data_IF_148064687503
#
_entry.id   IF_148064687503
#
_cell.length_a   1.000
_cell.length_b   1.000
_cell.length_c   1.000
_cell.angle_alpha   90.00
_cell.angle_beta   90.00
_cell.angle_gamma   90.00
#
_symmetry.space_group_name_H-M   'P 1'
#
loop_
_entity.id
_entity.type
_entity.pdbx_description
1 polymer ?
#
# COMPACT_ATOMS: atom_id res chain seq x y z
N UNK A 1 -12.99 -3.90 -13.58
CA UNK A 1 -13.06 -4.27 -12.41
C UNK A 1 -14.27 -2.64 -11.56
N UNK A 2 -13.48 -1.16 -11.71
CA UNK A 2 -14.00 -0.52 -11.15
C UNK A 2 -15.30 -0.13 -11.40
N UNK A 3 -16.10 0.27 -12.53
CA UNK A 3 -17.02 0.30 -12.97
C UNK A 3 -18.01 -0.98 -12.40
N UNK A 4 -18.00 -1.70 -12.85
CA UNK A 4 -18.51 -3.28 -11.76
C UNK A 4 -18.98 -2.81 -10.62
N UNK A 5 -17.78 -2.47 -9.87
CA UNK A 5 -18.12 -2.61 -8.62
C UNK A 5 -18.47 -1.19 -7.82
N UNK A 6 -18.49 -0.13 -8.82
CA UNK A 6 -19.58 0.77 -8.69
C UNK A 6 -20.97 0.29 -8.48
N UNK A 7 -21.54 0.08 -10.03
CA UNK A 7 -22.58 -0.15 -10.38
C UNK A 7 -23.10 -1.37 -8.88
N UNK A 8 -22.52 -2.46 -8.71
CA UNK A 8 -22.88 -3.19 -7.49
C UNK A 8 -23.37 -2.19 -6.22
N UNK A 9 -22.75 -1.24 -5.92
CA UNK A 9 -22.34 -0.42 -4.80
C UNK A 9 -24.01 0.51 -5.12
N UNK A 10 -24.23 0.49 -5.95
CA UNK A 10 -25.46 1.91 -6.38
C UNK A 10 -24.93 3.23 -7.50
N UNK A 11 -23.54 3.04 -7.31
CA UNK A 11 -23.67 4.56 -8.14
C UNK A 11 -23.18 4.31 -9.97
N UNK A 12 -24.57 4.63 -10.65
CA UNK A 12 -24.94 4.32 -11.85
C UNK A 12 -25.19 5.24 -12.44
N UNK A 13 -25.65 6.29 -12.08
CA UNK A 13 -26.29 7.61 -12.37
C UNK A 13 -25.42 8.69 -13.31
N UNK A 14 -24.03 8.46 -13.51
CA UNK A 14 -23.26 9.53 -14.15
C UNK A 14 -22.36 8.67 -15.31
N UNK A 15 -21.28 9.47 -15.26
CA UNK A 15 -19.87 8.83 -16.11
C UNK A 15 -19.03 8.14 -15.08
N UNK A 16 -18.03 7.61 -15.35
CA UNK A 16 -17.41 7.01 -14.46
C UNK A 16 -16.23 7.89 -13.44
N UNK A 17 -15.91 9.27 -13.68
CA UNK A 17 -15.58 10.34 -12.81
C UNK A 17 -16.17 10.58 -11.68
N UNK A 18 -17.51 10.90 -12.43
CA UNK A 18 -18.38 11.94 -11.03
C UNK A 18 -19.07 10.29 -10.09
N UNK A 19 -19.46 9.48 -10.85
CA UNK A 19 -19.25 7.83 -9.60
C UNK A 19 -18.47 7.88 -9.03
N UNK A 20 -17.57 7.78 -9.19
CA UNK A 20 -16.23 7.82 -8.48
C UNK A 20 -15.87 8.68 -7.27
N UNK A 21 -15.88 10.27 -7.46
CA UNK A 21 -16.29 10.84 -7.08
C UNK A 21 -17.61 11.12 -6.06
N UNK A 22 -18.37 10.56 -6.42
CA UNK A 22 -19.46 10.71 -5.24
C UNK A 22 -18.94 8.98 -4.20
N UNK A 23 -18.95 8.21 -5.06
CA UNK A 23 -18.75 7.03 -3.86
C UNK A 23 -17.20 7.80 -2.38
N UNK A 24 -16.01 8.16 -3.31
CA UNK A 24 -15.10 8.72 -2.77
C UNK A 24 -15.58 9.62 -1.35
N UNK A 25 -16.72 10.93 -1.75
CA UNK A 25 -17.37 11.60 -1.41
C UNK A 25 -17.92 11.03 -0.07
N UNK A 26 -18.55 10.03 -0.03
CA UNK A 26 -19.68 9.24 0.75
C UNK A 26 -18.70 8.55 1.64
N UNK A 27 -17.85 7.78 1.15
CA UNK A 27 -16.81 7.30 2.54
C UNK A 27 -15.96 7.80 2.84
N UNK A 28 -15.63 9.28 2.73
CA UNK A 28 -14.93 9.84 3.66
C UNK A 28 -15.04 9.81 5.20
N UNK A 29 -14.12 9.33 5.64
CA UNK A 29 -14.13 8.95 7.45
C UNK A 29 -13.91 10.68 7.74
N UNK A 30 -14.65 11.41 8.81
CA UNK A 30 -14.48 12.54 9.30
C UNK A 30 -13.19 12.68 10.24
N UNK A 31 -12.61 13.85 9.97
CA UNK A 31 -11.53 13.83 10.88
C UNK A 31 -11.30 13.67 11.76
N UNK A 32 -12.23 14.01 12.87
CA UNK A 32 -11.72 13.62 14.17
C UNK A 32 -12.00 11.66 14.65
N UNK A 33 -12.42 11.31 13.65
CA UNK A 33 -13.22 10.17 13.53
C UNK A 33 -11.84 8.86 12.89
N UNK A 34 -11.01 9.85 12.29
CA UNK A 34 -10.01 8.92 11.48
C UNK A 34 -8.99 8.53 12.24
N UNK A 35 -8.42 8.50 13.34
CA UNK A 35 -7.45 7.90 13.85
C UNK A 35 -8.18 6.95 14.53
N UNK A 36 -9.31 7.00 15.48
CA UNK A 36 -10.53 6.10 16.34
C UNK A 36 -10.68 5.13 15.05
N UNK A 37 -10.85 5.50 13.74
CA UNK A 37 -11.35 4.40 12.86
C UNK A 37 -9.72 3.37 12.25
N UNK A 38 -8.92 4.34 12.32
CA UNK A 38 -7.24 3.13 11.95
C UNK A 38 -7.18 2.38 13.15
N UNK A 39 -7.39 2.62 14.23
CA UNK A 39 -6.86 1.83 15.12
C UNK A 39 -7.97 0.85 15.35
N UNK A 40 -9.25 0.81 14.80
CA UNK A 40 -9.82 -0.31 15.19
C UNK A 40 -9.41 -1.20 14.10
N UNK A 41 -9.04 -0.59 12.44
CA UNK A 41 -8.68 -1.44 11.56
C UNK A 41 -7.33 -2.33 11.98
N UNK A 42 -6.48 -1.57 12.58
CA UNK A 42 -5.57 -2.01 13.28
C UNK A 42 -5.41 -3.28 14.15
N UNK A 43 -6.87 -3.15 14.94
CA UNK A 43 -7.02 -4.38 15.82
C UNK A 43 -7.24 -5.23 14.83
N UNK A 44 -8.15 -5.16 14.25
CA UNK A 44 -8.69 -6.07 12.86
C UNK A 44 -8.07 -7.05 12.11
N UNK A 45 -7.10 -6.42 11.69
CA UNK A 45 -5.89 -6.68 10.77
C UNK A 45 -5.08 -7.72 11.23
N UNK A 46 -4.84 -6.69 12.89
CA UNK A 46 -3.74 -8.03 13.49
C UNK A 46 -4.54 -9.55 14.41
N UNK A 47 -6.02 -9.15 14.34
CA UNK A 47 -6.19 -10.59 14.84
C UNK A 47 -6.38 -11.80 13.56
N UNK A 48 -7.09 -10.85 12.23
CA UNK A 48 -6.66 -11.50 11.05
C UNK A 48 -5.39 -12.19 11.02
N UNK A 49 -4.29 -11.48 10.69
CA UNK A 49 -2.99 -12.14 10.82
C UNK A 49 -2.22 -13.47 12.04
N UNK A 50 -3.00 -13.11 13.22
CA UNK A 50 -2.66 -14.19 13.95
C UNK A 50 -3.35 -15.58 13.80
N UNK A 51 -4.59 -15.15 13.06
CA UNK A 51 -5.38 -16.17 12.54
C UNK A 51 -4.97 -17.15 11.50
N UNK A 52 -4.46 -16.53 10.45
CA UNK A 52 -3.81 -16.94 9.35
C UNK A 52 -1.90 -17.14 9.15
N UNK A 53 -1.33 -16.55 9.62
CA UNK A 53 -0.06 -16.17 9.14
C UNK A 53 1.11 -16.83 10.43
N UNK A 54 1.18 -15.57 11.33
CA UNK A 54 2.32 -15.54 12.17
C UNK A 54 1.59 -14.98 13.73
N UNK A 55 1.65 -15.18 14.62
CA UNK A 55 1.44 -14.75 16.27
C UNK A 55 1.97 -13.25 16.06
N UNK A 56 1.29 -12.29 16.17
CA UNK A 56 2.37 -10.83 16.11
C UNK A 56 1.16 -10.24 17.36
N UNK A 57 0.25 -11.04 18.62
CA UNK A 57 -0.47 -10.66 19.33
C UNK A 57 0.37 -9.43 20.10
N UNK A 58 1.77 -9.70 20.37
CA UNK A 58 2.56 -9.14 21.58
C UNK A 58 2.80 -7.57 20.86
N UNK A 59 2.58 -7.09 19.74
CA UNK A 59 3.15 -6.57 18.90
C UNK A 59 2.01 -5.25 18.66
N UNK A 60 2.29 -4.15 18.57
CA UNK A 60 1.27 -2.63 18.34
C UNK A 60 1.97 -1.63 17.84
N UNK A 61 1.19 -1.04 16.57
CA UNK A 61 1.46 0.70 15.97
C UNK A 61 1.18 1.11 16.66
N UNK A 62 1.25 2.10 17.16
CA UNK A 62 0.26 3.39 17.72
C UNK A 62 0.28 4.19 16.66
N UNK A 63 -1.23 4.62 15.87
CA UNK A 63 -1.78 5.35 15.07
C UNK A 63 -1.78 6.57 15.74
N UNK A 64 -0.87 7.89 14.93
CA UNK A 64 -0.65 9.35 15.64
C UNK A 64 -1.39 10.17 14.29
N UNK A 65 -1.93 10.82 14.86
CA UNK A 65 -2.00 12.02 13.89
C UNK A 65 -0.93 13.09 13.45
N UNK A 66 -0.55 13.51 12.33
CA UNK A 66 -0.08 14.49 12.07
C UNK A 66 -0.08 15.80 11.36
N UNK A 67 -0.14 16.54 11.19
CA UNK A 67 -0.17 17.98 10.14
C UNK A 67 1.07 18.42 9.38
N UNK A 68 1.08 19.04 8.43
CA UNK A 68 1.85 19.86 7.66
C UNK A 68 3.31 18.69 7.41
N UNK A 69 2.80 17.38 7.02
CA UNK A 69 3.95 16.76 6.35
C UNK A 69 3.82 16.26 5.00
N UNK A 70 5.03 15.98 4.75
CA UNK A 70 5.27 15.56 3.14
C UNK A 70 4.66 14.32 2.49
N UNK A 71 4.22 13.53 3.30
CA UNK A 71 3.81 12.28 3.28
C UNK A 71 1.74 12.04 3.89
N UNK A 72 1.57 11.28 3.52
CA UNK A 72 -0.34 11.00 3.36
C UNK A 72 0.08 9.79 4.79
N UNK A 73 1.10 8.58 4.79
CA UNK A 73 1.01 7.82 5.62
C UNK A 73 3.14 7.44 5.64
N UNK A 74 3.01 6.89 7.11
CA UNK A 74 4.24 6.70 7.53
C UNK A 74 4.73 5.75 8.60
N UNK A 75 5.28 4.13 8.24
CA UNK A 75 5.40 3.40 9.49
C UNK A 75 6.78 4.08 9.87
N UNK A 76 6.62 4.15 11.19
CA UNK A 76 7.89 4.70 12.05
C UNK A 76 7.79 3.59 12.48
N UNK A 77 8.97 2.26 11.89
CA UNK A 77 8.93 0.86 12.44
C UNK A 77 9.72 0.98 14.25
N UNK A 78 11.12 1.95 14.18
CA UNK A 78 11.72 1.87 15.55
C UNK A 78 10.81 2.51 16.57
N UNK A 79 9.69 3.39 16.27
CA UNK A 79 8.54 3.89 17.49
C UNK A 79 7.51 3.34 17.52
N UNK A 80 7.20 2.36 16.70
CA UNK A 80 5.91 1.76 16.65
C UNK A 80 5.00 2.63 16.23
N UNK A 81 5.32 3.50 15.61
CA UNK A 81 3.67 4.13 15.21
C UNK A 81 3.35 4.33 13.79
N UNK A 82 2.15 4.57 13.76
CA UNK A 82 1.98 5.10 12.32
C UNK A 82 1.46 6.23 11.98
N UNK A 83 2.32 7.08 11.42
CA UNK A 83 1.73 8.36 11.66
C UNK A 83 1.16 8.79 10.34
N UNK A 84 -0.10 9.53 10.77
CA UNK A 84 -1.20 9.69 9.69
C UNK A 84 -1.35 11.02 9.78
N UNK A 85 -1.14 11.74 8.00
CA UNK A 85 -1.11 13.34 8.09
C UNK A 85 -2.80 13.47 7.80
N UNK A 86 -3.36 14.50 8.97
CA UNK A 86 -4.51 14.65 8.88
C UNK A 86 -5.05 15.98 7.79
N UNK A 87 -3.81 16.11 7.13
CA UNK A 87 -4.13 17.37 6.23
C UNK A 87 -5.31 16.86 4.81
N UNK A 88 -5.08 15.40 4.58
CA UNK A 88 -5.28 14.79 3.84
C UNK A 88 -6.59 14.13 3.89
N UNK A 89 -7.86 14.17 2.99
CA UNK A 89 -9.20 12.90 3.41
C UNK A 89 -9.03 12.06 3.25
N UNK A 90 -9.49 10.78 3.77
CA UNK A 90 -8.76 9.16 4.05
C UNK A 90 -10.47 8.46 3.60
N UNK A 91 -11.33 8.40 3.10
CA UNK A 91 -12.00 7.27 3.00
C UNK A 91 -11.73 5.96 4.03
N UNK A 92 -13.03 5.04 4.21
CA UNK A 92 -12.90 3.72 5.32
C UNK A 92 -11.88 3.06 4.94
N UNK A 93 -12.00 3.13 2.97
CA UNK A 93 -10.90 1.72 2.19
C UNK A 93 -9.49 2.40 2.08
N UNK A 94 -9.16 3.33 2.16
CA UNK A 94 -8.18 3.90 2.25
C UNK A 94 -7.32 3.28 3.85
N UNK A 95 -8.07 3.46 4.60
CA UNK A 95 -7.98 3.42 6.22
C UNK A 95 -7.11 1.59 6.80
N UNK A 96 -8.54 0.90 5.69
CA UNK A 96 -7.99 -0.41 5.97
C UNK A 96 -7.13 -0.92 5.29
N UNK A 97 -6.45 -0.33 3.97
CA UNK A 97 -5.44 -0.43 2.98
C UNK A 97 -4.42 -0.14 4.33
N UNK A 98 -4.24 1.29 4.55
CA UNK A 98 -3.26 1.88 5.59
C UNK A 98 -3.18 0.69 6.45
N UNK A 99 -3.91 0.14 7.64
CA UNK A 99 -4.00 -0.56 8.52
C UNK A 99 -3.26 -2.03 7.63
N UNK A 100 -3.13 -2.39 7.06
CA UNK A 100 -2.80 -4.06 6.48
C UNK A 100 -1.42 -3.35 5.69
N UNK A 101 -1.26 -2.14 5.17
CA UNK A 101 0.07 -1.79 4.56
C UNK A 101 1.13 -1.57 5.67
N UNK A 102 1.16 -1.09 6.40
CA UNK A 102 1.75 -0.21 7.43
C UNK A 102 2.31 -0.85 8.48
N UNK A 103 1.13 -2.30 8.89
CA UNK A 103 1.38 -2.57 10.07
C UNK A 103 1.09 -4.07 10.00
N UNK A 104 -0.20 -5.12 9.50
CA UNK A 104 -0.60 -6.19 10.03
C UNK A 104 -0.79 -6.64 8.70
N UNK A 105 -0.90 -7.45 7.31
CA UNK A 105 0.79 -7.92 7.90
C UNK A 105 1.66 -7.23 6.85
N UNK A 106 1.71 -6.00 6.82
CA UNK A 106 2.65 -5.12 6.41
C UNK A 106 3.86 -4.62 6.88
N UNK A 107 4.08 -3.67 6.97
CA UNK A 107 5.51 -3.41 7.63
C UNK A 107 6.00 -3.54 8.75
N UNK A 108 5.03 -3.79 9.55
CA UNK A 108 5.61 -4.36 11.11
C UNK A 108 5.88 -5.71 11.10
N UNK A 109 4.77 -6.71 10.53
CA UNK A 109 4.90 -7.46 10.21
C UNK A 109 6.34 -8.25 9.37
N UNK A 110 6.71 -7.46 8.55
CA UNK A 110 7.79 -7.66 7.48
C UNK A 110 9.28 -7.63 8.17
N UNK A 111 9.24 -6.21 8.68
CA UNK A 111 10.42 -6.00 9.70
C UNK A 111 10.37 -6.56 10.88
N UNK A 112 9.52 -6.76 11.71
CA UNK A 112 9.81 -7.58 12.87
C UNK A 112 10.07 -9.21 12.75
N UNK A 113 9.80 -9.47 11.79
CA UNK A 113 10.08 -11.19 11.20
C UNK A 113 11.40 -11.12 10.93
N UNK A 114 11.99 -9.96 10.11
CA UNK A 114 13.80 -9.89 9.96
C UNK A 114 14.25 -9.80 10.99
N UNK A 115 13.57 -8.71 11.41
CA UNK A 115 14.88 -8.50 13.07
C UNK A 115 14.79 -10.31 13.58
N UNK A 116 13.66 -10.72 13.74
CA UNK A 116 13.69 -12.19 14.28
C UNK A 116 14.86 -13.33 13.59
N UNK A 117 14.37 -13.53 12.83
CA UNK A 117 15.75 -13.80 11.86
C UNK A 117 16.35 -13.95 11.88
N UNK A 118 17.68 -12.29 11.97
CA UNK A 118 18.62 -12.23 12.37
C UNK A 118 19.08 -12.50 13.16
N UNK A 119 18.08 -12.16 14.73
CA UNK A 119 18.28 -12.32 16.02
C UNK A 119 18.57 -13.80 15.93
N UNK A 120 17.81 -14.85 15.95
CA UNK A 120 18.23 -16.55 15.78
C UNK A 120 19.57 -16.95 14.75
N UNK A 121 19.33 -15.79 13.73
CA UNK A 121 20.95 -16.52 12.51
C UNK A 121 20.69 -17.22 11.31
N UNK A 122 19.41 -17.02 11.68
CA UNK A 122 18.34 -17.99 10.63
C UNK A 122 18.15 -17.18 8.63
N UNK A 123 18.73 -15.34 9.33
CA UNK A 123 18.85 -14.42 7.92
C UNK A 123 20.36 -13.57 8.61
N UNK A 124 21.02 -13.39 7.61
CA UNK A 124 22.14 -12.68 7.34
C UNK A 124 21.43 -11.17 7.73
N UNK A 125 22.83 -10.74 8.38
CA UNK A 125 22.92 -9.39 9.49
C UNK A 125 22.14 -7.94 8.66
N UNK A 126 22.75 -8.19 7.13
CA UNK A 126 22.36 -6.92 6.14
C UNK A 126 20.96 -7.40 5.81
N UNK A 127 19.90 -8.26 6.03
CA UNK A 127 18.60 -8.68 6.18
C UNK A 127 17.92 -7.59 6.96
N UNK A 128 18.17 -7.02 8.11
CA UNK A 128 17.83 -6.32 9.08
C UNK A 128 18.29 -4.69 8.39
N UNK A 129 18.82 -4.62 7.25
CA UNK A 129 18.82 -3.18 6.71
C UNK A 129 17.58 -3.27 5.96
N UNK A 130 17.09 -1.91 6.09
CA UNK A 130 16.12 -1.27 5.16
C UNK A 130 16.70 -0.32 4.54
N UNK A 131 17.05 -0.34 3.14
CA UNK A 131 17.77 0.64 2.37
C UNK A 131 16.85 1.17 1.07
N UNK A 132 16.53 2.36 1.30
CA UNK A 132 15.12 2.89 0.33
C UNK A 132 15.92 2.67 -0.91
N UNK A 133 15.04 2.69 -2.06
CA UNK A 133 15.15 2.51 -3.46
C UNK A 133 16.26 1.42 -3.88
N UNK A 134 16.63 0.49 -3.10
CA UNK A 134 16.90 -0.28 -3.36
C UNK A 134 16.49 -1.91 -4.26
N UNK A 135 16.76 -2.70 -4.87
CA UNK A 135 15.76 -3.84 -5.61
C UNK A 135 15.19 -4.67 -4.63
N UNK A 136 15.47 -4.63 -3.02
CA UNK A 136 14.34 -5.38 -2.38
C UNK A 136 13.67 -4.21 -1.72
N UNK A 137 13.40 -3.00 -1.85
CA UNK A 137 12.55 -2.21 -1.15
C UNK A 137 11.07 -2.57 -1.95
N UNK A 138 11.55 -2.75 -3.68
CA UNK A 138 10.23 -2.62 -4.19
C UNK A 138 9.27 -4.18 -3.74
N UNK A 139 9.55 -5.29 -3.23
CA UNK A 139 8.86 -6.05 -2.36
C UNK A 139 8.81 -6.08 -0.77
N UNK A 140 9.25 -4.74 -0.75
CA UNK A 140 9.08 -4.48 1.08
C UNK A 140 7.45 -3.77 0.43
N UNK A 141 7.25 -2.78 -0.30
CA UNK A 141 5.75 -2.12 -0.43
C UNK A 141 4.93 -3.43 -1.52
N UNK A 142 5.30 -4.33 -2.10
CA UNK A 142 4.36 -5.54 -2.85
C UNK A 142 4.00 -5.91 -1.73
N UNK A 143 4.39 -6.30 -0.27
CA UNK A 143 4.51 -7.04 0.17
C UNK A 143 2.80 -6.41 1.30
N UNK A 144 3.14 -4.86 1.44
CA UNK A 144 2.26 -4.35 2.05
C UNK A 144 0.59 -3.87 1.51
N UNK A 145 1.49 -3.60 0.00
CA UNK A 145 0.36 -3.52 -0.64
C UNK A 145 -1.08 -4.55 -0.61
N UNK A 146 -0.12 -6.28 -0.77
CA UNK A 146 -1.21 -7.06 -1.16
C UNK A 146 -2.00 -7.52 0.51
N UNK A 147 -1.40 -6.49 1.28
CA UNK A 147 -1.90 -6.95 2.63
C UNK A 147 -3.29 -7.45 2.76
N UNK A 148 -4.53 -6.92 2.14
CA UNK A 148 -5.62 -7.23 2.34
C UNK A 148 -6.16 -8.57 1.69
N UNK A 149 -5.22 -8.69 0.58
CA UNK A 149 -5.54 -10.10 -0.27
C UNK A 149 -5.03 -11.16 0.16
N UNK A 150 -3.72 -10.62 1.18
CA UNK A 150 -3.23 -11.78 1.86
C UNK A 150 -3.88 -12.67 3.67
N UNK A 151 -4.82 -11.65 3.37
CA UNK A 151 -6.08 -11.67 4.93
C UNK A 151 -7.14 -12.17 3.94
N UNK A 152 -7.27 -12.40 3.36
CA UNK A 152 -8.75 -12.68 2.60
C UNK A 152 -9.54 -11.62 3.12
N UNK A 153 -9.36 -10.33 2.88
CA UNK A 153 -10.23 -9.16 3.50
C UNK A 153 -10.53 -8.15 2.21
N UNK A 154 -11.18 -8.79 1.43
CA UNK A 154 -11.57 -8.17 0.05
C UNK A 154 -13.23 -8.57 0.01
N UNK A 155 -13.70 -8.22 1.41
CA UNK A 155 -15.12 -8.50 1.43
C UNK A 155 -16.02 -7.80 0.72
N UNK A 156 -15.88 -6.82 0.45
CA UNK A 156 -16.68 -5.61 -0.20
C UNK A 156 -16.46 -5.40 -1.80
N UNK A 157 -18.03 -5.04 -2.89
CA UNK A 157 -17.36 -4.19 -3.96
C UNK A 157 -16.51 -3.25 -3.69
N UNK A 158 -16.77 -1.98 -2.63
CA UNK A 158 -15.87 -1.11 -2.44
C UNK A 158 -14.31 -1.48 -2.17
N UNK A 159 -14.06 -2.19 -1.35
CA UNK A 159 -12.46 -2.67 -1.10
C UNK A 159 -12.07 -3.39 -2.89
N UNK A 160 -12.24 -4.00 -3.35
CA UNK A 160 -12.60 -4.19 -4.75
C UNK A 160 -12.39 -2.95 -5.85
N UNK A 161 -12.86 -1.89 -5.84
CA UNK A 161 -12.96 -0.16 -6.36
C UNK A 161 -11.65 -0.08 -5.51
N UNK A 162 -11.69 0.00 -4.36
CA UNK A 162 -10.32 0.83 -4.12
C UNK A 162 -8.90 0.11 -4.37
N UNK A 163 -8.87 -1.14 -3.65
CA UNK A 163 -7.37 -1.80 -4.57
C UNK A 163 -7.08 -0.98 -6.27
N UNK A 164 -8.02 -1.28 -7.09
CA UNK A 164 -8.21 -1.25 -8.27
C UNK A 164 -8.03 0.01 -8.71
N UNK A 165 -8.43 0.96 -7.84
CA UNK A 165 -8.40 2.51 -8.15
C UNK A 165 -6.40 2.83 -7.09
N UNK A 166 -6.31 2.35 -6.52
CA UNK A 166 -5.29 2.14 -6.22
C UNK A 166 -3.71 1.78 -7.05
N UNK A 167 -4.15 0.48 -7.40
CA UNK A 167 -3.48 -0.08 -8.34
C UNK A 167 -3.07 1.31 -9.37
N UNK A 168 -4.03 1.07 -10.57
CA UNK A 168 -4.47 2.69 -11.61
C UNK A 168 -3.86 3.72 -10.89
N UNK A 169 -3.76 4.49 -10.02
CA UNK A 169 -3.07 5.32 -9.23
C UNK A 169 -1.36 5.02 -9.12
N UNK A 170 -1.27 4.33 -8.27
CA UNK A 170 0.59 3.88 -8.68
C UNK A 170 0.76 3.44 -9.72
N UNK A 171 0.34 2.89 -10.91
CA UNK A 171 0.98 2.94 -12.31
C UNK A 171 0.59 4.80 -12.42
N UNK A 172 0.12 5.24 -13.00
CA UNK A 172 0.26 6.65 -12.91
C UNK A 172 1.09 7.55 -12.78
N UNK A 173 1.38 7.23 -11.30
CA UNK A 173 2.71 7.66 -10.81
C UNK A 173 3.85 7.28 -11.12
N UNK A 174 4.10 6.40 -11.66
CA UNK A 174 5.21 5.95 -12.75
C UNK A 174 5.37 6.44 -14.05
N UNK A 175 4.13 6.37 -14.41
CA UNK A 175 3.64 7.39 -15.89
C UNK A 175 4.48 8.75 -15.71
N UNK A 176 3.60 9.04 -14.72
CA UNK A 176 4.27 10.93 -14.19
C UNK A 176 5.82 10.83 -13.73
N UNK A 177 6.49 10.45 -13.50
CA UNK A 177 8.25 10.12 -13.33
C UNK A 177 8.81 10.22 -14.58
N UNK A 178 8.16 9.07 -15.47
CA UNK A 178 8.63 8.81 -16.76
C UNK A 178 8.12 10.44 -17.63
N UNK A 179 7.28 10.48 -17.45
CA UNK A 179 7.45 12.07 -18.11
C UNK A 179 8.31 13.51 -17.74
N UNK A 180 8.73 13.51 -16.21
CA UNK A 180 8.94 14.17 -15.72
C UNK A 180 10.74 13.78 -15.99
N UNK A 181 11.18 12.59 -16.08
CA UNK A 181 12.30 12.60 -16.02
C UNK A 181 13.04 12.12 -17.42
N UNK A 182 12.12 11.73 -17.94
CA UNK A 182 12.72 11.21 -19.34
C UNK A 182 12.04 12.40 -20.18
N UNK A 183 10.79 12.66 -20.57
CA UNK A 183 10.46 13.58 -21.69
C UNK A 183 10.38 14.95 -21.28
N UNK A 184 11.22 15.02 -19.94
CA UNK A 184 11.32 16.86 -19.28
C UNK A 184 9.62 17.36 -19.32
N UNK A 185 9.02 16.53 -19.49
CA UNK A 185 7.46 17.78 -19.14
C UNK A 185 7.96 18.28 -17.47
N UNK A 186 7.37 19.49 -17.83
CA UNK A 186 7.10 20.23 -16.49
C UNK A 186 5.64 19.87 -15.84
N UNK A 187 5.47 20.31 -13.99
CA UNK A 187 4.36 19.00 -13.61
C UNK A 187 3.55 20.01 -14.33
N UNK A 188 3.37 21.34 -14.76
CA UNK A 188 1.48 21.84 -15.42
C UNK A 188 1.29 21.28 -16.50
N UNK A 189 2.17 20.67 -17.05
CA UNK A 189 2.05 19.57 -18.15
C UNK A 189 1.25 18.38 -18.22
N UNK A 190 2.29 17.58 -16.69
CA UNK A 190 1.59 16.49 -16.48
C UNK A 190 0.47 16.11 -15.36
N UNK A 191 0.23 16.86 -14.11
CA UNK A 191 -1.01 17.42 -13.61
C UNK A 191 -2.14 16.75 -14.11
N UNK A 192 -2.30 17.92 -15.17
CA UNK A 192 -3.85 17.44 -15.90
C UNK A 192 -4.07 16.17 -16.62
N UNK A 193 -2.98 15.46 -16.88
CA UNK A 193 -3.00 14.36 -17.70
C UNK A 193 -3.16 12.66 -16.30
N UNK A 194 -2.74 13.25 -15.84
CA UNK A 194 -2.58 12.18 -14.71
C UNK A 194 -3.96 12.27 -13.16
N UNK A 195 -4.24 13.72 -14.00
CA UNK A 195 -5.98 13.68 -12.89
C UNK A 195 -7.13 12.94 -13.43
N UNK A 196 -6.99 13.83 -14.87
CA UNK A 196 -7.95 13.08 -15.68
C UNK A 196 -7.84 11.38 -15.69
N UNK A 197 -6.85 10.48 -15.94
CA UNK A 197 -6.51 9.27 -16.12
C UNK A 197 -6.57 8.62 -14.69
N UNK A 198 -6.61 9.20 -13.58
CA UNK A 198 -6.63 8.88 -12.01
C UNK A 198 -7.94 9.21 -11.20
N UNK A 199 -8.65 10.02 -12.21
CA UNK A 199 -9.59 10.27 -11.10
C UNK A 199 -9.85 11.00 -10.11
N UNK A 200 -9.11 12.00 -10.64
CA UNK A 200 -8.92 12.74 -9.02
C UNK A 200 -8.62 14.34 -9.27
N UNK A 201 -8.50 14.84 -8.55
CA UNK A 201 -8.10 16.17 -8.81
C UNK A 201 -6.85 17.13 -8.82
N UNK A 202 -6.85 18.11 -9.83
CA UNK A 202 -5.47 18.90 -10.48
C UNK A 202 -4.86 19.06 -9.13
N UNK A 203 -5.25 19.59 -7.68
CA UNK A 203 -4.78 20.25 -6.48
C UNK A 203 -4.47 19.17 -5.64
N UNK A 204 -5.10 17.34 -5.90
CA UNK A 204 -4.44 16.37 -5.04
C UNK A 204 -3.36 15.56 -6.01
N UNK A 205 -3.37 15.53 -6.93
CA UNK A 205 -2.38 15.06 -8.03
C UNK A 205 -0.61 16.79 -8.24
N UNK A 206 -1.29 17.17 -8.32
CA UNK A 206 -0.02 18.18 -7.96
C UNK A 206 0.61 18.23 -6.16
N UNK A 207 -0.19 18.13 -5.29
CA UNK A 207 0.53 17.71 -4.14
C UNK A 207 1.10 16.35 -4.30
N UNK A 208 1.05 15.17 -4.56
CA UNK A 208 1.66 14.18 -4.88
C UNK A 208 2.67 14.24 -5.82
N UNK A 209 2.74 14.75 -6.28
CA UNK A 209 3.71 15.32 -7.64
C UNK A 209 4.90 15.64 -7.16
N UNK A 210 4.51 16.22 -6.48
CA UNK A 210 6.06 17.13 -5.45
C UNK A 210 7.05 16.02 -4.80
N UNK A 211 6.75 14.83 -4.79
CA UNK A 211 7.54 13.74 -4.22
C UNK A 211 8.71 13.19 -5.23
N UNK A 212 8.05 13.24 -6.45
CA UNK A 212 8.74 13.27 -7.46
C UNK A 212 9.99 13.95 -8.05
N UNK A 213 9.93 15.45 -7.95
CA UNK A 213 10.95 16.01 -7.92
C UNK A 213 12.02 15.76 -6.97
N UNK A 214 12.25 14.80 -6.32
CA UNK A 214 13.61 15.00 -5.72
C UNK A 214 14.23 13.65 -5.83
N UNK A 215 15.25 13.75 -6.28
CA UNK A 215 16.20 12.95 -7.43
C UNK A 215 16.44 11.70 -6.86
N UNK A 216 16.46 11.52 -5.67
CA UNK A 216 16.70 10.10 -4.65
C UNK A 216 15.15 9.47 -4.61
N UNK A 217 14.14 10.35 -4.71
CA UNK A 217 12.67 10.16 -4.43
C UNK A 217 11.86 9.02 -5.44
N UNK A 218 12.40 10.05 -6.69
CA UNK A 218 11.84 9.82 -7.99
C UNK A 218 11.84 8.51 -8.33
N UNK A 219 12.83 7.88 -7.85
CA UNK A 219 13.28 6.22 -8.86
C UNK A 219 12.58 4.93 -7.68
N UNK A 220 12.22 5.65 -6.35
CA UNK A 220 11.07 5.07 -5.74
C UNK A 220 10.26 4.77 -5.90
N UNK A 221 9.28 5.70 -6.84
CA UNK A 221 7.84 5.20 -6.97
C UNK A 221 7.25 4.04 -7.77
N UNK A 222 8.67 3.44 -8.52
CA UNK A 222 8.34 2.07 -9.26
C UNK A 222 8.24 0.82 -8.55
N UNK A 223 8.50 1.06 -6.80
CA UNK A 223 8.68 0.22 -5.64
C UNK A 223 7.12 -0.47 -5.76
N UNK A 224 6.36 0.89 -5.58
CA UNK A 224 4.60 0.53 -5.43
C UNK A 224 3.93 -0.36 -6.53
N UNK A 225 4.46 -0.03 -7.35
CA UNK A 225 3.72 -0.83 -8.61
C UNK A 225 4.28 -2.42 -9.19
N UNK A 226 5.49 -1.82 -9.31
CA UNK A 226 6.53 -3.50 -9.44
C UNK A 226 6.13 -4.56 -8.38
N UNK A 227 6.23 -3.96 -7.05
CA UNK A 227 6.05 -4.61 -6.11
C UNK A 227 4.83 -4.88 -5.80
N UNK A 228 3.52 -4.51 -5.92
CA UNK A 228 1.99 -4.63 -5.99
C UNK A 228 1.97 -5.73 -6.97
N UNK A 229 2.33 -5.33 -8.10
CA UNK A 229 2.62 -6.51 -9.37
C UNK A 229 3.39 -8.00 -9.21
N UNK A 230 4.77 -7.75 -8.82
CA UNK A 230 5.02 -9.11 -8.85
C UNK A 230 4.50 -9.80 -7.37
N UNK A 231 4.45 -9.20 -6.52
CA UNK A 231 3.77 -10.54 -5.30
C UNK A 231 2.39 -10.85 -5.62
N UNK A 232 1.53 -10.02 -5.99
CA UNK A 232 0.24 -10.68 -7.07
C UNK A 232 -0.18 -11.76 -8.06
N UNK A 233 1.17 -11.51 -8.69
CA UNK A 233 1.35 -12.47 -9.70
C UNK A 233 1.45 -13.81 -9.33
N UNK A 234 2.70 -13.81 -8.02
CA UNK A 234 2.61 -15.09 -7.13
C UNK A 234 1.81 -15.79 -6.55
N UNK A 235 1.11 -14.62 -5.49
CA UNK A 235 -0.08 -15.09 -4.48
C UNK A 235 -1.12 -15.70 -5.72
N UNK A 236 -1.48 -15.25 -6.65
CA UNK A 236 -2.99 -15.76 -7.51
C UNK A 236 -2.38 -17.22 -7.64
N UNK A 237 -1.27 -17.80 -7.53
CA UNK A 237 -0.89 -18.77 -8.21
C UNK A 237 -0.48 -19.78 -6.66
N UNK A 238 -0.71 -19.04 -5.22
CA UNK A 238 -0.58 -19.90 -4.51
C UNK A 238 -2.07 -21.11 -4.14
N UNK A 239 -1.91 -22.14 -3.97
CA UNK A 239 -2.95 -22.67 -3.94
C UNK A 239 -3.62 -22.59 -1.86
N UNK A 240 -4.51 -22.31 -1.63
CA UNK A 240 -4.67 -22.36 -0.12
C UNK A 240 -4.03 -23.40 1.43
N UNK A 241 -3.85 -24.49 0.62
CA UNK A 241 -2.97 -25.48 1.31
C UNK A 241 -1.36 -24.95 1.31
N UNK A 242 -0.35 -24.50 0.58
CA UNK A 242 0.63 -23.54 0.22
C UNK A 242 0.79 -22.18 0.79
N UNK A 243 -0.39 -21.56 1.72
CA UNK A 243 -0.25 -20.55 2.09
C UNK A 243 1.02 -19.65 2.94
N UNK A 244 0.80 -20.94 3.89
CA UNK A 244 1.41 -20.67 4.99
C UNK A 244 3.23 -21.10 4.56
N UNK A 245 3.73 -21.86 3.71
CA UNK A 245 4.61 -22.26 3.21
C UNK A 245 5.35 -21.32 2.17
N UNK A 246 3.98 -20.47 1.72
CA UNK A 246 4.86 -18.97 0.58
C UNK A 246 4.92 -17.95 1.76
N UNK A 247 4.47 -17.41 3.01
CA UNK A 247 4.82 -16.67 3.83
C UNK A 247 5.49 -17.05 4.50
N UNK A 248 6.21 -17.88 4.60
CA UNK A 248 7.35 -18.31 5.19
C UNK A 248 8.93 -17.88 4.39
N UNK A 249 8.15 -18.33 3.06
CA UNK A 249 9.20 -17.65 2.05
C UNK A 249 9.47 -16.52 1.47
N UNK A 250 8.21 -15.72 1.66
CA UNK A 250 8.14 -14.55 0.96
C UNK A 250 8.61 -13.56 1.90
N UNK A 251 8.70 -13.75 3.63
CA UNK A 251 8.99 -12.54 4.58
C UNK A 251 10.28 -13.43 5.38
N UNK A 252 10.41 -14.72 5.31
CA UNK A 252 11.77 -14.80 5.39
C UNK A 252 13.16 -14.80 5.14
N UNK A 253 13.02 -14.70 3.64
CA UNK A 253 14.06 -14.31 2.39
C UNK A 253 13.94 -13.23 1.62
N UNK A 254 15.14 -12.72 1.51
CA UNK A 254 15.65 -11.55 1.01
C UNK A 254 15.36 -12.02 -0.70
N UNK A 255 13.68 -11.20 -0.69
CA UNK A 255 14.04 -11.40 -2.64
C UNK A 255 14.17 -9.76 -3.38
N UNK A 256 14.05 -10.08 -4.47
CA UNK A 256 13.60 -9.01 -5.69
C UNK A 256 12.62 -9.49 -6.32
N UNK A 257 11.70 -8.67 -6.92
CA UNK A 257 10.86 -9.29 -8.09
C UNK A 257 11.00 -10.18 -8.94
N UNK A 258 12.60 -10.16 -9.26
CA UNK A 258 12.51 -11.68 -10.04
C UNK A 258 12.97 -12.84 -9.19
N UNK A 259 13.71 -12.38 -8.18
CA UNK A 259 14.03 -13.96 -7.37
C UNK A 259 12.86 -14.61 -6.67
N UNK A 260 11.82 -13.93 -6.54
CA UNK A 260 10.56 -14.14 -5.83
C UNK A 260 9.59 -15.16 -6.70
N UNK A 261 9.24 -14.80 -8.05
CA UNK A 261 8.89 -15.57 -9.30
C UNK A 261 9.87 -16.88 -9.17
N UNK A 262 10.96 -16.93 -9.65
CA UNK A 262 11.77 -17.81 -10.09
C UNK A 262 11.90 -18.93 -9.18
N UNK A 263 12.01 -18.69 -8.33
CA UNK A 263 12.57 -19.50 -7.02
C UNK A 263 11.00 -19.79 -5.99
N UNK A 264 9.78 -19.09 -6.28
CA UNK A 264 9.16 -20.07 -5.65
C UNK A 264 8.34 -21.06 -6.35
N UNK A 265 8.56 -22.87 -5.75
CA UNK A 265 8.00 -23.88 -6.78
C UNK A 265 7.43 -24.76 -5.71
#
# INVERSE_FOLDING_TARGET
TIRNGLDELGYRDGDLAADLARWEADTIVPRDAVIPTLEDLLWQSRQRVAAVMYDFSSEWMEPVGVTQKPFAAYCDYPRRKVLLNLDFPYTVYALKHLATHEAFPGHLVHLGLRERYVADGSMPLDGAQVVTSSASSTLFEGIADNGMAFLDWLDTPGDQVAVALQRLRSALRCNAAWMMHEEKKTIEEIVPIIAAQGYQTTETVRGRLAFLHHDLRAPFVYAYWCGDAAVDAVWKQVPPAERKRFWHYLYGTMHTPTTLARYWR
#
